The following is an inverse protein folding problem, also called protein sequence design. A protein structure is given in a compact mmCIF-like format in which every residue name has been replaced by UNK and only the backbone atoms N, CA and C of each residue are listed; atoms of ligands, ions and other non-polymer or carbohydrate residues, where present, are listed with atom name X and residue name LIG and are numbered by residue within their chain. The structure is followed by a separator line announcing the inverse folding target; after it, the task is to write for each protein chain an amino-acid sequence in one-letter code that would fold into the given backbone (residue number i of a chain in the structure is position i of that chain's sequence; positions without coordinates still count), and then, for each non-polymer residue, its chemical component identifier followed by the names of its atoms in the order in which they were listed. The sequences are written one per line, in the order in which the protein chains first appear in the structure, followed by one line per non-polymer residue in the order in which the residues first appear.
data_IF_793884217444
#
_entry.id   IF_793884217444
#
_cell.length_a   1.000
_cell.length_b   1.000
_cell.length_c   1.000
_cell.angle_alpha   90.00
_cell.angle_beta   90.00
_cell.angle_gamma   90.00
#
_symmetry.space_group_name_H-M   'P 1'
#
loop_
_entity.id
_entity.type
_entity.pdbx_description
1 polymer ?
#
# COMPACT_ATOMS: atom_id res chain seq x y z
N UNK A 1 11.17 -12.37 21.53
CA UNK A 1 11.58 -11.93 20.40
C UNK A 1 10.84 -12.71 19.42
N UNK A 2 10.46 -11.44 18.01
CA UNK A 2 9.36 -11.17 17.69
C UNK A 2 10.33 -12.44 16.68
N UNK A 3 9.30 -13.30 15.86
CA UNK A 3 10.18 -14.14 14.60
C UNK A 3 9.39 -13.67 13.54
N UNK A 4 10.93 -13.26 12.18
CA UNK A 4 10.33 -12.37 11.29
C UNK A 4 9.20 -13.03 10.57
N UNK A 5 9.02 -13.97 10.66
CA UNK A 5 7.57 -14.68 9.92
C UNK A 5 6.37 -14.29 10.41
N UNK A 6 6.47 -13.61 12.05
CA UNK A 6 5.46 -13.11 12.39
C UNK A 6 5.04 -11.68 11.64
N UNK A 7 6.27 -11.13 11.18
CA UNK A 7 6.26 -9.91 11.10
C UNK A 7 5.63 -9.93 9.31
N UNK A 8 5.99 -10.67 8.59
CA UNK A 8 5.25 -11.28 6.97
C UNK A 8 3.54 -11.39 7.56
N UNK A 9 2.97 -12.26 8.77
CA UNK A 9 1.77 -12.78 8.61
C UNK A 9 1.38 -11.16 9.00
N UNK A 10 1.42 -10.60 10.06
CA UNK A 10 0.95 -9.17 10.47
C UNK A 10 0.78 -8.60 8.93
N UNK A 11 1.86 -8.45 8.14
CA UNK A 11 1.47 -7.55 6.80
C UNK A 11 0.46 -7.96 6.19
N UNK A 12 1.02 -9.35 6.01
CA UNK A 12 -0.65 -9.85 5.64
C UNK A 12 -2.15 -9.62 5.96
N UNK A 13 -1.79 -9.53 7.09
CA UNK A 13 -3.25 -9.34 7.88
C UNK A 13 -3.71 -7.96 7.60
N UNK A 14 -2.52 -7.37 7.55
CA UNK A 14 -3.07 -6.07 7.59
C UNK A 14 -3.30 -5.09 5.66
N UNK A 15 -2.96 -6.33 5.04
CA UNK A 15 -3.56 -6.14 3.79
C UNK A 15 -4.63 -6.46 3.81
N UNK A 16 -4.83 -7.70 4.09
CA UNK A 16 -6.78 -8.19 4.20
C UNK A 16 -7.71 -7.04 4.89
N UNK A 17 -6.77 -6.38 5.95
CA UNK A 17 -8.01 -5.46 6.08
C UNK A 17 -7.75 -4.60 5.08
N UNK A 18 -7.05 -3.92 4.43
CA UNK A 18 -6.82 -2.91 3.73
C UNK A 18 -7.96 -3.16 2.51
N UNK A 19 -8.21 -4.46 2.14
CA UNK A 19 -9.22 -5.05 1.33
C UNK A 19 -10.59 -5.09 1.57
N UNK A 20 -10.69 -5.51 2.78
CA UNK A 20 -11.86 -5.20 3.81
C UNK A 20 -12.34 -3.89 3.51
N UNK A 21 -11.85 -2.69 4.29
CA UNK A 21 -11.95 -0.99 4.09
C UNK A 21 -12.24 -0.92 2.59
N UNK A 22 -11.67 -0.85 1.61
CA UNK A 22 -11.76 -0.88 0.40
C UNK A 22 -13.33 -1.30 -0.16
N UNK A 23 -13.50 -2.75 0.25
CA UNK A 23 -15.08 -3.30 0.23
C UNK A 23 -15.74 -2.62 0.96
N UNK A 24 -15.98 -2.18 2.51
CA UNK A 24 -16.84 -1.68 3.64
C UNK A 24 -16.94 -0.30 2.59
N UNK A 25 -15.73 0.71 2.21
CA UNK A 25 -16.33 2.44 1.65
C UNK A 25 -16.86 2.46 0.12
N UNK A 26 -16.69 0.89 -0.82
CA UNK A 26 -17.11 1.17 -1.97
C UNK A 26 -18.40 0.93 -1.88
N UNK A 27 -18.90 -0.29 -0.53
CA UNK A 27 -20.38 -0.39 -0.27
C UNK A 27 -21.04 0.81 0.19
N UNK A 28 -20.16 1.37 1.17
CA UNK A 28 -20.85 2.87 1.89
C UNK A 28 -20.89 4.02 0.61
N UNK A 29 -20.38 3.83 -0.14
CA UNK A 29 -20.12 5.33 -0.83
C UNK A 29 -21.50 4.93 -1.91
N UNK A 30 -21.77 3.91 -2.46
CA UNK A 30 -23.05 3.13 -3.07
C UNK A 30 -24.49 3.36 -2.32
N UNK A 31 -24.15 3.35 -1.14
CA UNK A 31 -25.36 3.56 -0.16
C UNK A 31 -25.63 4.94 -0.21
N UNK A 32 -24.51 5.85 0.34
CA UNK A 32 -24.60 7.07 0.34
C UNK A 32 -24.77 8.40 -0.94
N UNK A 33 -25.00 7.66 -2.15
CA UNK A 33 -25.51 8.04 -3.20
C UNK A 33 -27.39 8.65 -3.25
N UNK A 34 -27.67 7.58 -2.40
CA UNK A 34 -29.13 7.75 -1.74
C UNK A 34 -29.40 8.05 -0.36
N UNK A 35 -28.53 9.29 0.11
CA UNK A 35 -28.75 9.60 1.71
C UNK A 35 -29.92 10.78 1.96
N UNK A 36 -30.01 11.66 0.60
CA UNK A 36 -31.64 12.23 0.86
C UNK A 36 -32.60 11.80 0.82
N UNK A 37 -32.54 10.77 0.01
CA UNK A 37 -34.05 10.13 -0.32
C UNK A 37 -34.19 9.35 1.24
N UNK A 38 -32.73 8.74 1.71
CA UNK A 38 -33.29 7.85 3.01
C UNK A 38 -33.75 8.99 4.05
N UNK A 39 -33.41 9.97 3.92
CA UNK A 39 -34.00 10.82 4.85
C UNK A 39 -35.70 11.19 4.85
N UNK A 40 -35.91 11.58 3.74
CA UNK A 40 -37.49 11.84 3.42
C UNK A 40 -37.86 10.42 3.25
N UNK A 41 -37.54 9.37 3.13
CA UNK A 41 -38.13 7.83 3.54
C UNK A 41 -38.45 7.88 5.29
N UNK A 42 -37.13 7.80 6.19
CA UNK A 42 -37.58 8.17 7.36
C UNK A 42 -38.54 8.88 8.36
N UNK A 43 -38.47 10.07 7.64
CA UNK A 43 -39.83 11.38 7.66
C UNK A 43 -40.87 10.88 7.52
N UNK A 44 -41.06 9.95 6.03
CA UNK A 44 -42.69 9.99 6.20
C UNK A 44 -42.84 8.37 7.17
N UNK A 45 -41.87 7.68 6.94
CA UNK A 45 -41.76 6.52 7.60
C UNK A 45 -42.73 6.67 8.91
N UNK A 46 -41.90 7.97 9.82
CA UNK A 46 -42.33 8.43 11.05
C UNK A 46 -43.52 8.82 11.13
N UNK A 47 -43.93 9.60 10.35
CA UNK A 47 -45.04 10.30 9.80
C UNK A 47 -46.58 9.13 10.34
N UNK A 48 -46.29 8.22 9.22
CA UNK A 48 -47.22 7.15 9.53
C UNK A 48 -47.27 6.09 10.30
N UNK A 49 -46.61 6.06 11.17
CA UNK A 49 -46.11 5.10 12.15
C UNK A 49 -46.20 5.92 13.45
N UNK A 50 -46.56 7.19 13.23
CA UNK A 50 -46.84 8.44 14.64
C UNK A 50 -45.76 8.47 15.72
N UNK A 51 -44.77 7.62 15.14
CA UNK A 51 -42.95 7.72 15.87
C UNK A 51 -42.73 9.37 15.99
N UNK A 52 -41.89 9.33 17.07
CA UNK A 52 -40.85 11.12 16.85
C UNK A 52 -40.04 11.00 15.52
N UNK A 53 -40.13 12.07 14.90
CA UNK A 53 -39.40 12.19 13.66
C UNK A 53 -37.79 12.14 14.24
N UNK A 54 -37.08 11.91 13.49
CA UNK A 54 -35.33 12.09 13.56
C UNK A 54 -34.63 13.12 14.02
N UNK A 55 -35.57 14.56 13.49
CA UNK A 55 -35.36 15.90 13.38
C UNK A 55 -36.53 16.75 13.72
N UNK A 56 -36.26 17.18 15.02
CA UNK A 56 -37.38 18.48 16.08
C UNK A 56 -37.86 19.49 15.45
N UNK A 57 -37.03 20.23 14.22
CA UNK A 57 -37.37 21.16 13.60
C UNK A 57 -37.39 21.09 11.91
N UNK A 58 -37.58 22.08 11.68
CA UNK A 58 -37.85 22.38 9.66
C UNK A 58 -36.51 22.58 9.49
N UNK A 59 -35.68 23.54 9.83
CA UNK A 59 -34.06 23.90 10.37
C UNK A 59 -32.90 22.85 10.51
N UNK A 60 -33.51 22.11 11.15
CA UNK A 60 -32.52 20.59 11.55
C UNK A 60 -32.87 19.61 10.28
N UNK A 61 -33.91 19.31 10.06
CA UNK A 61 -34.37 18.75 8.31
C UNK A 61 -33.47 19.51 7.44
N UNK A 62 -33.80 20.48 6.90
CA UNK A 62 -33.02 21.67 6.27
C UNK A 62 -31.34 21.25 6.12
N UNK A 63 -30.80 21.57 7.44
CA UNK A 63 -29.19 21.58 6.99
C UNK A 63 -29.46 19.75 7.30
N UNK A 64 -29.81 18.81 7.69
CA UNK A 64 -29.55 17.64 7.22
C UNK A 64 -29.54 17.44 5.74
N UNK A 65 -30.73 17.88 5.19
CA UNK A 65 -30.59 17.81 3.73
C UNK A 65 -29.83 18.22 3.10
N UNK A 66 -29.56 19.27 3.19
CA UNK A 66 -27.76 20.04 2.86
C UNK A 66 -27.00 19.51 2.68
N UNK A 67 -26.45 18.82 3.82
CA UNK A 67 -25.68 17.84 4.15
C UNK A 67 -25.51 16.92 3.46
N UNK A 68 -26.54 16.03 3.48
CA UNK A 68 -26.90 14.59 2.74
C UNK A 68 -26.80 14.83 1.14
N UNK A 69 -27.35 15.90 0.20
CA UNK A 69 -27.21 16.56 -0.79
C UNK A 69 -25.52 17.17 -1.23
N UNK A 70 -24.65 16.98 -0.37
CA UNK A 70 -23.25 17.09 -0.66
C UNK A 70 -22.48 15.67 -0.44
N UNK A 71 -23.15 15.17 0.35
CA UNK A 71 -22.63 13.73 0.35
C UNK A 71 -23.31 12.59 -0.63
N UNK A 72 -24.18 12.60 -1.21
CA UNK A 72 -24.64 12.20 -2.46
C UNK A 72 -23.95 12.86 -3.59
N UNK A 73 -24.05 14.33 -3.56
CA UNK A 73 -22.84 14.61 -4.74
C UNK A 73 -21.21 13.97 -4.55
N UNK A 74 -20.93 14.18 -3.67
CA UNK A 74 -19.46 13.52 -3.90
C UNK A 74 -19.71 12.11 -3.65
N UNK A 75 -20.25 11.24 -3.69
CA UNK A 75 -20.74 9.46 -3.39
C UNK A 75 -21.18 9.18 -4.97
N UNK A 76 -21.96 10.28 -5.85
CA UNK A 76 -22.12 9.73 -7.14
C UNK A 76 -21.10 10.15 -8.24
N UNK A 77 -20.33 11.14 -7.82
CA UNK A 77 -18.93 11.64 -8.68
C UNK A 77 -17.42 10.57 -8.73
N UNK A 78 -17.63 9.49 -7.40
CA UNK A 78 -16.84 8.59 -7.24
C UNK A 78 -16.96 7.56 -7.63
N UNK A 79 -18.50 7.21 -7.57
CA UNK A 79 -19.02 6.28 -8.33
C UNK A 79 -19.23 5.97 -9.83
N UNK A 80 -19.55 7.04 -10.48
CA UNK A 80 -19.42 7.35 -11.55
C UNK A 80 -17.55 7.17 -12.37
N UNK A 81 -16.85 7.60 -11.11
CA UNK A 81 -15.56 7.52 -11.93
C UNK A 81 -14.44 6.09 -11.56
N UNK A 82 -15.52 5.43 -11.02
CA UNK A 82 -14.89 3.92 -11.10
C UNK A 82 -14.15 4.20 -8.92
N UNK A 83 -14.52 4.92 -8.35
CA UNK A 83 -13.67 5.31 -7.17
C UNK A 83 -12.22 5.80 -6.81
N UNK A 84 -11.82 6.64 -7.62
CA UNK A 84 -10.52 7.23 -7.77
C UNK A 84 -9.63 7.31 -6.34
N UNK A 85 -10.73 8.11 -5.60
CA UNK A 85 -10.17 8.78 -4.13
C UNK A 85 -9.58 7.77 -3.51
N UNK A 86 -10.57 6.85 -3.49
CA UNK A 86 -10.39 5.31 -2.68
C UNK A 86 -9.44 4.44 -2.71
N UNK A 87 -9.14 4.26 -4.44
CA UNK A 87 -8.01 4.20 -4.83
C UNK A 87 -6.88 3.78 -5.06
N UNK A 88 -6.96 5.98 -4.99
CA UNK A 88 -5.55 6.62 -4.93
C UNK A 88 -4.86 6.33 -3.25
N UNK A 89 -6.24 6.29 -1.91
CA UNK A 89 -5.85 6.00 -0.47
C UNK A 89 -5.27 4.71 -0.54
N UNK A 90 -6.08 3.82 -0.95
CA UNK A 90 -5.26 2.09 -0.95
C UNK A 90 -4.29 2.29 -1.53
N UNK A 91 -3.66 2.52 -2.52
CA UNK A 91 -2.57 2.52 -3.17
C UNK A 91 -1.10 3.32 -2.58
N UNK A 92 -1.67 4.54 -1.60
CA UNK A 92 -0.66 4.93 -0.69
C UNK A 92 -0.69 4.00 0.54
N UNK A 93 -1.76 3.50 0.97
CA UNK A 93 -1.65 2.41 2.45
C UNK A 93 -0.51 1.12 1.14
N UNK A 94 -0.80 0.80 0.87
CA UNK A 94 0.12 -0.75 -0.14
C UNK A 94 1.44 -0.15 0.02
N UNK A 95 1.70 1.03 -0.54
CA UNK A 95 3.43 0.95 -0.55
C UNK A 95 4.12 1.38 0.95
N UNK A 96 3.05 2.01 1.47
CA UNK A 96 3.48 2.13 3.03
C UNK A 96 3.26 1.53 3.81
N UNK A 97 2.73 0.25 3.61
CA UNK A 97 2.62 -1.09 3.93
C UNK A 97 4.31 -1.78 3.55
N UNK A 98 4.64 -1.68 2.44
CA UNK A 98 5.52 -2.44 2.03
C UNK A 98 6.67 -1.66 2.33
N UNK A 99 6.90 -0.80 2.56
CA UNK A 99 8.13 0.73 3.32
C UNK A 99 8.45 -0.10 4.85
N UNK A 100 7.13 -0.36 5.73
CA UNK A 100 6.87 -0.57 7.24
C UNK A 100 7.69 -2.30 7.06
N UNK A 101 6.92 -3.35 6.29
CA UNK A 101 7.63 -4.12 6.23
C UNK A 101 8.99 -4.49 5.93
N UNK A 102 9.53 -3.71 5.24
CA UNK A 102 10.90 -3.44 4.84
C UNK A 102 11.74 -3.27 5.93
N UNK A 103 11.46 -2.00 6.85
CA UNK A 103 12.29 -1.43 7.81
C UNK A 103 12.28 -1.92 9.14
N UNK A 104 10.87 -2.46 9.06
CA UNK A 104 10.65 -3.84 10.62
C UNK A 104 11.37 -5.09 10.26
N UNK A 105 11.69 -6.11 9.12
CA UNK A 105 12.23 -6.70 8.86
C UNK A 105 13.98 -6.79 9.10
N UNK A 106 14.42 -5.43 8.56
CA UNK A 106 15.73 -5.01 8.82
C UNK A 106 16.11 -4.41 10.16
N UNK A 107 15.13 -3.99 11.19
CA UNK A 107 15.73 -3.78 12.62
C UNK A 107 15.51 -5.17 13.31
N UNK A 108 14.21 -5.88 13.14
CA UNK A 108 14.58 -7.32 13.53
C UNK A 108 15.74 -8.07 13.31
N UNK A 109 16.56 -8.27 12.54
CA UNK A 109 17.21 -8.71 11.00
C UNK A 109 18.55 -8.39 12.45
N UNK A 110 18.89 -7.32 12.46
CA UNK A 110 19.94 -6.96 13.28
C UNK A 110 19.71 -6.95 14.63
N UNK A 111 18.79 -7.09 15.12
CA UNK A 111 18.62 -7.67 16.51
C UNK A 111 19.23 -9.31 16.69
N UNK A 112 18.77 -10.10 15.64
CA UNK A 112 19.66 -11.52 15.95
C UNK A 112 20.68 -11.10 15.18
N UNK A 113 21.92 -11.79 15.42
CA UNK A 113 23.34 -12.21 14.52
C UNK A 113 23.14 -13.29 13.94
N UNK A 114 23.20 -13.00 12.32
CA UNK A 114 22.49 -14.11 11.94
C UNK A 114 24.39 -14.31 10.85
N UNK A 115 24.56 -15.75 10.20
CA UNK A 115 26.00 -16.19 9.49
C UNK A 115 25.95 -15.42 8.01
N UNK A 116 24.54 -15.25 7.59
CA UNK A 116 24.13 -14.55 6.19
C UNK A 116 23.98 -12.76 6.07
N UNK A 117 24.82 -12.01 7.34
CA UNK A 117 25.24 -10.94 6.73
C UNK A 117 26.11 -10.90 6.03
N UNK A 118 26.03 -9.45 5.39
CA UNK A 118 27.30 -9.31 4.71
C UNK A 118 28.23 -8.09 5.34
N UNK A 119 28.87 -8.94 6.42
CA UNK A 119 30.27 -8.34 7.27
C UNK A 119 31.19 -7.06 6.42
N UNK A 120 30.88 -7.15 5.20
CA UNK A 120 32.00 -6.25 4.78
C UNK A 120 31.21 -4.79 4.62
N UNK A 121 30.00 -5.16 4.24
CA UNK A 121 28.73 -3.89 4.45
C UNK A 121 28.64 -3.03 5.37
N UNK A 122 28.19 -4.51 6.83
CA UNK A 122 27.89 -3.92 8.45
C UNK A 122 29.33 -3.09 8.07
N UNK A 123 30.24 -3.77 8.73
CA UNK A 123 31.66 -3.29 8.98
C UNK A 123 31.97 -1.51 8.80
N UNK A 124 31.61 -0.95 7.31
CA UNK A 124 30.96 -0.31 7.35
C UNK A 124 30.43 1.27 7.92
N UNK A 125 29.32 0.44 8.95
CA UNK A 125 28.28 1.27 9.28
C UNK A 125 29.60 2.37 10.52
N UNK A 126 28.67 3.77 10.35
CA UNK A 126 29.26 4.95 11.00
C UNK A 126 28.32 5.32 11.67
N UNK A 127 28.75 5.91 13.72
CA UNK A 127 27.91 6.30 14.62
C UNK A 127 28.64 6.96 15.61
N UNK A 128 27.69 7.37 16.38
CA UNK A 128 28.10 7.97 17.55
C UNK A 128 28.23 7.22 18.29
N UNK A 129 29.52 6.41 19.47
CA UNK A 129 29.63 4.82 19.37
C UNK A 129 29.27 4.99 21.20
N UNK A 130 29.34 5.84 22.08
CA UNK A 130 29.02 6.28 23.48
C UNK A 130 27.30 6.78 23.51
N UNK A 131 26.60 7.33 22.58
CA UNK A 131 25.33 6.86 22.02
C UNK A 131 24.64 5.83 21.83
N UNK A 132 25.51 5.18 21.07
CA UNK A 132 24.88 3.79 20.49
C UNK A 132 25.14 2.75 21.77
N UNK A 133 25.94 2.78 22.56
CA UNK A 133 26.47 1.76 23.16
C UNK A 133 24.95 2.00 24.43
N UNK A 134 24.66 3.27 24.68
CA UNK A 134 24.07 3.20 26.03
C UNK A 134 22.69 3.74 25.20
N UNK A 135 21.92 3.00 24.59
CA UNK A 135 21.12 3.01 23.94
C UNK A 135 20.32 1.26 24.19
N UNK A 136 19.17 1.43 24.59
CA UNK A 136 18.71 0.16 25.07
C UNK A 136 18.75 -0.94 23.05
N UNK A 137 18.61 -2.43 23.47
CA UNK A 137 18.60 -3.41 21.93
C UNK A 137 17.85 -2.62 21.04
N UNK A 138 16.44 -2.13 21.14
CA UNK A 138 15.69 -1.84 20.16
C UNK A 138 16.21 -0.47 19.40
N UNK A 139 16.51 0.61 20.15
CA UNK A 139 16.89 1.63 19.31
C UNK A 139 18.11 1.39 18.93
N UNK A 140 19.32 0.76 19.26
CA UNK A 140 20.68 0.28 18.52
C UNK A 140 19.94 -0.38 17.17
N UNK A 141 19.11 -1.11 16.84
CA UNK A 141 19.05 -1.65 16.20
C UNK A 141 18.60 -0.62 14.44
N UNK A 142 17.46 -0.04 15.49
CA UNK A 142 17.17 1.39 14.58
C UNK A 142 18.19 2.45 14.29
N UNK A 143 18.83 2.70 14.82
CA UNK A 143 20.21 3.21 14.66
C UNK A 143 21.15 2.27 13.64
N UNK A 144 21.32 1.18 13.83
CA UNK A 144 21.77 0.52 12.31
C UNK A 144 21.30 0.48 11.20
N UNK A 145 19.67 -0.09 11.54
CA UNK A 145 18.85 0.07 9.99
C UNK A 145 19.10 2.07 9.54
N UNK A 146 18.74 2.65 10.21
CA UNK A 146 19.00 3.92 9.50
C UNK A 146 20.30 4.04 8.97
N UNK A 147 21.38 3.93 9.76
CA UNK A 147 22.93 4.47 9.17
C UNK A 147 23.05 3.39 7.68
N UNK A 148 22.53 2.08 8.29
CA UNK A 148 22.08 0.91 6.95
C UNK A 148 21.43 2.08 5.24
N UNK A 149 20.45 1.99 5.93
CA UNK A 149 19.81 2.69 4.75
C UNK A 149 20.36 3.84 3.99
N UNK A 150 20.98 4.95 4.93
CA UNK A 150 22.06 5.79 4.27
C UNK A 150 23.27 5.41 3.45
N UNK A 151 24.16 4.18 3.83
CA UNK A 151 24.88 3.65 3.19
C UNK A 151 25.16 2.96 2.03
N UNK A 152 23.33 2.60 2.11
CA UNK A 152 23.17 1.33 1.09
C UNK A 152 22.83 2.63 -0.49
N UNK A 153 22.61 3.90 -0.08
CA UNK A 153 21.58 5.03 -0.62
C UNK A 153 20.23 4.55 -0.97
N UNK A 154 19.55 3.46 -0.03
CA UNK A 154 18.56 3.16 0.01
C UNK A 154 17.27 4.52 -0.61
N UNK A 155 17.26 5.54 0.01
CA UNK A 155 16.45 6.23 -0.53
C UNK A 155 16.55 7.11 -1.66
N UNK A 156 17.61 6.54 -2.34
CA UNK A 156 18.07 7.22 -3.77
C UNK A 156 17.76 5.92 -4.62
N UNK A 157 17.31 4.76 -4.43
CA UNK A 157 16.87 3.61 -5.41
C UNK A 157 15.67 4.23 -5.50
N UNK A 158 15.25 3.23 -6.92
CA UNK A 158 13.69 3.76 -7.87
C UNK A 158 13.22 2.27 -7.29
N UNK A 159 11.94 2.65 -6.75
CA UNK A 159 10.67 1.26 -6.56
C UNK A 159 11.29 0.39 -5.24
N UNK A 160 11.10 -0.79 -6.10
CA UNK A 160 11.30 -1.88 -4.97
C UNK A 160 12.69 -2.15 -4.91
N UNK A 161 13.57 -1.52 -6.32
CA UNK A 161 15.20 -1.57 -5.62
C UNK A 161 15.79 -1.03 -4.50
N UNK A 162 15.23 0.25 -3.86
CA UNK A 162 15.28 0.71 -2.40
C UNK A 162 14.77 -0.40 -1.51
N UNK A 163 14.26 -1.05 -1.37
CA UNK A 163 14.01 -2.62 -0.30
C UNK A 163 14.92 -3.33 -0.45
N UNK A 164 14.96 -3.64 -1.67
CA UNK A 164 16.73 -4.79 -2.01
C UNK A 164 17.84 -4.55 -1.41
N UNK A 165 18.17 -3.39 -2.06
CA UNK A 165 19.61 -2.35 -0.88
C UNK A 165 18.93 -2.79 0.55
N UNK A 166 18.31 -2.24 0.94
CA UNK A 166 18.08 -2.56 2.23
C UNK A 166 17.94 -3.87 3.01
N UNK A 167 17.15 -5.17 2.42
CA UNK A 167 17.23 -6.40 2.79
C UNK A 167 18.45 -7.09 2.50
N UNK A 168 19.33 -6.91 1.41
CA UNK A 168 20.53 -7.37 0.87
C UNK A 168 21.53 -7.62 2.16
N UNK A 169 21.77 -6.29 2.55
CA UNK A 169 22.93 -7.11 3.71
C UNK A 169 22.71 -7.86 4.68
N UNK A 170 21.69 -7.93 5.08
CA UNK A 170 20.55 -8.87 6.21
C UNK A 170 20.42 -10.14 6.01
N UNK A 171 20.71 -10.48 4.34
CA UNK A 171 20.58 -12.07 4.03
C UNK A 171 19.17 -12.16 3.36
N UNK A 172 18.59 -11.04 3.24
CA UNK A 172 17.07 -11.22 2.62
C UNK A 172 16.61 -10.55 0.98
N UNK A 173 17.70 -10.39 0.67
CA UNK A 173 17.62 -9.31 -0.77
C UNK A 173 17.83 -10.48 -1.94
N UNK A 174 16.85 -10.42 -2.70
CA UNK A 174 16.72 -11.47 -4.09
C UNK A 174 16.19 -10.88 -5.67
N UNK A 175 16.15 -11.49 -6.26
CA UNK A 175 15.62 -11.09 -7.45
C UNK A 175 14.05 -11.00 -7.40
N UNK A 176 13.13 -9.81 -8.15
CA UNK A 176 11.95 -10.03 -8.47
C UNK A 176 11.98 -9.88 -9.86
N UNK A 177 10.52 -10.33 -10.14
CA UNK A 177 10.30 -10.55 -11.27
C UNK A 177 10.17 -9.22 -12.22
N UNK A 178 10.03 -9.25 -13.27
CA UNK A 178 10.75 -7.78 -14.05
C UNK A 178 8.78 -6.97 -13.88
N UNK A 179 7.89 -7.88 -13.92
CA UNK A 179 6.36 -6.98 -14.07
C UNK A 179 6.21 -6.53 -12.77
N UNK A 180 6.76 -7.25 -11.48
CA UNK A 180 6.00 -7.10 -10.49
C UNK A 180 7.28 -5.84 -10.08
N UNK A 181 8.53 -5.87 -10.38
CA UNK A 181 9.14 -4.51 -10.56
C UNK A 181 8.87 -3.40 -10.63
N UNK A 182 8.14 -3.67 -12.14
CA UNK A 182 7.65 -2.28 -12.98
C UNK A 182 6.47 -1.95 -11.81
N UNK A 183 5.73 -3.30 -11.46
CA UNK A 183 4.51 -2.56 -11.34
C UNK A 183 4.81 -1.85 -10.02
N UNK A 184 5.45 -1.71 -9.11
CA UNK A 184 6.37 -1.79 -7.91
C UNK A 184 6.88 -0.29 -8.02
N UNK A 185 7.71 0.21 -9.22
CA UNK A 185 7.93 1.15 -9.44
C UNK A 185 7.07 1.60 -9.47
N UNK A 186 5.56 1.72 -10.50
CA UNK A 186 4.57 2.57 -11.12
C UNK A 186 3.65 2.70 -9.45
N UNK A 187 3.45 1.92 -8.54
CA UNK A 187 3.16 2.14 -7.46
C UNK A 187 4.01 3.25 -6.80
N UNK A 188 4.88 3.24 -6.58
CA UNK A 188 5.69 4.35 -5.76
C UNK A 188 5.65 5.62 -6.60
N UNK A 189 5.69 5.82 -7.62
CA UNK A 189 5.49 6.93 -8.54
C UNK A 189 4.08 7.31 -8.09
N UNK A 190 3.15 7.01 -8.39
CA UNK A 190 2.00 7.07 -8.13
C UNK A 190 1.36 7.53 -6.56
N UNK A 191 2.07 7.14 -5.42
CA UNK A 191 1.89 7.39 -4.23
C UNK A 191 2.68 8.71 -3.94
N UNK A 192 4.11 8.93 -4.60
CA UNK A 192 4.61 10.33 -4.50
C UNK A 192 3.71 11.25 -5.34
N UNK A 193 2.98 11.15 -6.45
CA UNK A 193 1.97 12.29 -6.97
C UNK A 193 1.28 12.71 -6.26
N UNK A 194 0.30 11.29 -5.88
CA UNK A 194 -0.65 11.42 -4.82
C UNK A 194 -0.61 12.57 -3.33
N UNK A 195 0.95 11.92 -2.93
CA UNK A 195 0.92 12.88 -1.66
C UNK A 195 1.57 13.82 -1.55
N UNK A 196 2.73 14.41 -3.07
CA UNK A 196 3.33 15.42 -2.63
C UNK A 196 3.06 16.54 -4.10
N UNK A 197 2.34 16.35 -4.97
CA UNK A 197 1.82 17.08 -6.48
C UNK A 197 0.39 16.82 -6.09
N UNK A 198 -0.09 16.52 -5.32
CA UNK A 198 -2.28 16.85 -5.07
C UNK A 198 -2.58 16.15 -6.30
N UNK A 199 -1.78 14.87 -6.38
CA UNK A 199 -2.58 13.69 -7.64
C UNK A 199 -2.11 14.04 -9.27
N UNK A 200 -1.57 15.69 -9.43
CA UNK A 200 -1.33 15.81 -10.61
C UNK A 200 0.25 15.52 -11.55
N UNK A 201 -0.01 14.77 -12.26
CA UNK A 201 0.69 14.92 -13.28
C UNK A 201 1.89 15.46 -13.75
N UNK A 202 3.18 15.43 -13.32
CA UNK A 202 4.14 16.17 -13.50
C UNK A 202 5.28 15.61 -14.87
N UNK A 203 6.06 16.33 -14.61
CA UNK A 203 6.95 15.98 -15.62
C UNK A 203 8.19 14.48 -15.25
N UNK A 204 8.26 14.58 -14.29
CA UNK A 204 8.80 13.31 -13.45
C UNK A 204 8.06 12.21 -13.35
N UNK A 205 6.74 11.99 -13.54
CA UNK A 205 5.61 11.25 -13.44
C UNK A 205 5.99 10.09 -15.07
N UNK A 206 5.87 11.31 -16.03
CA UNK A 206 5.57 10.88 -17.46
C UNK A 206 7.05 10.44 -18.13
N UNK A 207 8.07 10.37 -17.31
CA UNK A 207 9.40 10.42 -17.79
C UNK A 207 9.35 8.68 -17.22
N UNK A 208 9.19 8.53 -15.96
CA UNK A 208 9.61 7.18 -14.90
C UNK A 208 8.35 5.99 -15.55
N UNK A 209 6.95 6.67 -15.88
CA UNK A 209 5.97 5.86 -15.71
C UNK A 209 5.32 6.17 -17.70
N UNK A 210 6.18 6.32 -18.54
CA UNK A 210 5.86 6.66 -20.01
C UNK A 210 4.28 5.78 -20.23
N UNK A 211 4.70 4.58 -19.94
CA UNK A 211 3.68 3.75 -20.73
C UNK A 211 2.22 3.55 -19.87
N UNK A 212 1.96 4.99 -18.47
CA UNK A 212 0.96 5.34 -18.43
C UNK A 212 0.12 6.25 -19.31
N UNK A 213 0.31 6.76 -19.84
CA UNK A 213 -0.24 7.58 -20.86
C UNK A 213 -0.71 8.99 -20.27
N UNK A 214 0.01 9.47 -19.04
CA UNK A 214 -0.66 10.60 -18.75
C UNK A 214 -0.54 12.20 -19.38
N UNK A 215 -1.23 13.26 -19.24
CA UNK A 215 -0.71 14.66 -19.75
C UNK A 215 -0.25 15.25 -18.88
N UNK A 216 0.64 16.49 -19.02
CA UNK A 216 0.76 17.25 -17.96
C UNK A 216 0.20 18.11 -17.47
N UNK A 217 0.15 17.78 -16.04
CA UNK A 217 -0.93 18.62 -15.21
C UNK A 217 -2.49 18.17 -15.01
N UNK A 218 -2.63 16.99 -15.47
CA UNK A 218 -3.89 16.12 -15.71
C UNK A 218 -3.83 15.66 -14.38
N UNK A 219 -4.89 15.50 -13.78
CA UNK A 219 -5.14 14.84 -12.06
C UNK A 219 -5.23 12.89 -12.61
N UNK A 220 -4.09 12.32 -11.77
CA UNK A 220 -4.31 10.85 -11.88
C UNK A 220 -5.41 10.45 -11.13
N UNK A 221 -6.17 9.37 -11.82
CA UNK A 221 -7.43 8.63 -11.27
C UNK A 221 -6.56 7.15 -11.19
N UNK A 222 -6.55 6.72 -10.02
CA UNK A 222 -6.57 5.55 -9.74
C UNK A 222 -7.45 4.86 -9.70
N UNK A 223 -7.38 3.63 -11.02
CA UNK A 223 -8.83 3.07 -11.66
C UNK A 223 -8.58 1.57 -10.42
N UNK A 224 -9.87 0.66 -10.42
CA UNK A 224 -9.52 -0.82 -10.04
C UNK A 224 -8.37 -1.33 -10.39
N UNK A 225 -8.40 -1.13 -11.60
CA UNK A 225 -7.26 -1.67 -12.39
C UNK A 225 -6.00 -1.87 -11.70
N UNK A 226 -5.35 -0.98 -11.70
CA UNK A 226 -4.00 -0.10 -10.99
C UNK A 226 -4.29 -0.33 -9.94
N UNK A 227 -5.13 -0.41 -8.82
CA UNK A 227 -5.61 -1.02 -7.40
C UNK A 227 -5.07 -2.57 -7.68
N UNK A 228 -6.06 -2.93 -8.50
CA UNK A 228 -5.49 -4.76 -8.31
C UNK A 228 -4.03 -4.99 -8.85
N UNK A 229 -3.35 -4.70 -9.43
CA UNK A 229 -2.25 -4.60 -9.96
C UNK A 229 -1.56 -4.00 -9.26
N UNK A 230 -1.10 -3.08 -8.25
CA UNK A 230 -0.11 -2.92 -7.54
C UNK A 230 -0.59 -3.78 -6.07
N UNK A 231 -2.02 -3.88 -5.63
CA UNK A 231 -1.86 -5.10 -4.36
C UNK A 231 -1.81 -6.40 -4.45
N UNK A 232 -1.53 -7.08 -5.95
CA UNK A 232 -1.47 -8.34 -6.65
C UNK A 232 -0.04 -8.02 -6.36
N UNK A 233 0.51 -7.19 -6.89
CA UNK A 233 2.59 -7.20 -7.11
C UNK A 233 3.10 -7.10 -5.55
N UNK A 234 2.01 -6.38 -4.41
CA UNK A 234 2.31 -6.25 -3.03
C UNK A 234 2.37 -7.42 -2.64
N UNK A 235 1.62 -8.26 -2.67
CA UNK A 235 1.33 -10.01 -2.17
C UNK A 235 2.45 -10.54 -2.85
N UNK A 236 2.85 -10.52 -4.22
CA UNK A 236 4.19 -10.96 -4.52
C UNK A 236 4.82 -10.97 -3.73
N UNK A 237 5.61 -9.72 -3.66
CA UNK A 237 6.40 -9.63 -2.56
C UNK A 237 6.75 -9.68 -1.56
N UNK A 238 5.51 -9.75 -0.68
CA UNK A 238 5.31 -10.26 0.62
C UNK A 238 5.95 -11.69 0.77
N UNK A 239 5.12 -12.33 -0.25
CA UNK A 239 5.42 -14.00 -0.46
C UNK A 239 6.98 -14.38 -0.83
N UNK A 240 7.17 -12.81 -1.41
CA UNK A 240 9.00 -13.65 -2.12
C UNK A 240 9.85 -13.85 -0.97
N UNK A 241 9.35 -12.60 0.00
CA UNK A 241 10.37 -12.06 1.21
C UNK A 241 10.21 -13.31 2.12
N UNK A 242 9.37 -13.83 2.43
CA UNK A 242 8.80 -15.06 3.14
C UNK A 242 9.67 -16.15 3.03
N UNK A 243 9.14 -16.45 1.54
CA UNK A 243 10.20 -17.77 0.76
C UNK A 243 11.95 -17.52 1.15
N UNK A 244 12.32 -16.37 0.68
CA UNK A 244 13.80 -15.86 2.03
C UNK A 244 14.21 -15.63 3.25
N UNK A 245 13.00 -15.73 3.70
CA UNK A 245 13.10 -16.00 4.92
C UNK A 245 13.10 -17.40 5.39
N UNK A 246 12.13 -18.15 4.95
CA UNK A 246 12.01 -19.60 5.23
C UNK A 246 13.63 -20.52 4.37
N UNK A 247 14.12 -19.74 3.58
CA UNK A 247 15.12 -20.33 3.26
C UNK A 247 16.29 -19.72 4.17
N UNK A 248 16.68 -18.58 4.31
CA UNK A 248 17.23 -18.11 5.63
C UNK A 248 17.57 -19.12 6.95
N UNK A 249 16.18 -19.21 7.22
CA UNK A 249 15.97 -20.11 8.80
C UNK A 249 15.67 -21.07 8.42
N UNK A 250 15.93 -21.77 7.27
CA UNK A 250 15.66 -23.63 7.65
C UNK A 250 14.47 -23.94 7.72
N UNK A 251 13.31 -23.04 7.32
CA UNK A 251 11.97 -23.50 7.63
C UNK A 251 11.47 -24.11 6.64
N UNK A 252 11.02 -25.05 6.96
CA UNK A 252 9.99 -25.91 6.38
C UNK A 252 8.79 -25.76 5.94
N UNK A 253 8.43 -24.52 4.67
CA UNK A 253 7.04 -24.12 4.62
C UNK A 253 6.50 -25.46 4.11
N UNK A 254 4.82 -25.45 4.56
CA UNK A 254 3.86 -26.71 3.84
C UNK A 254 3.49 -26.74 3.09
N UNK A 255 3.59 -25.20 2.28
CA UNK A 255 3.22 -24.66 1.03
C UNK A 255 3.94 -24.64 0.28
N UNK A 256 3.90 -24.45 -1.00
CA UNK A 256 4.88 -24.25 -2.50
C UNK A 256 4.73 -23.03 -2.50
N UNK A 257 5.46 -22.39 -2.30
CA UNK A 257 5.68 -20.76 -2.22
C UNK A 257 5.85 -20.34 -3.82
N UNK A 258 6.70 -21.25 -4.34
CA UNK A 258 7.23 -21.04 -5.91
C UNK A 258 6.23 -20.99 -6.81
N UNK A 259 5.40 -21.90 -6.54
CA UNK A 259 3.32 -22.24 -7.09
C UNK A 259 2.92 -21.15 -6.94
N UNK A 260 2.81 -20.24 -5.63
CA UNK A 260 1.67 -19.22 -4.91
C UNK A 260 2.91 -17.85 -5.93
N UNK A 261 3.79 -17.99 -6.24
CA UNK A 261 4.52 -16.80 -6.83
C UNK A 261 3.75 -17.05 -8.09
N UNK A 262 4.38 -18.16 -9.05
CA UNK A 262 3.81 -18.43 -10.22
C UNK A 262 2.54 -17.91 -10.43
N UNK A 263 1.27 -18.24 -9.57
CA UNK A 263 0.22 -18.06 -9.65
C UNK A 263 -0.26 -16.68 -9.76
N UNK A 264 0.50 -16.03 -9.18
CA UNK A 264 0.61 -14.23 -8.60
C UNK A 264 1.15 -13.73 -10.38
N UNK A 265 2.32 -14.11 -10.63
CA UNK A 265 2.76 -13.79 -11.91
C UNK A 265 1.62 -14.05 -13.39
N UNK A 266 1.38 -15.01 -12.97
CA UNK A 266 0.71 -14.67 -14.01
C UNK A 266 -1.17 -14.41 -14.40
N UNK A 267 -1.61 -13.87 -12.73
CA UNK A 267 -2.74 -12.67 -13.14
C UNK A 267 -2.06 -11.15 -13.32
N UNK A 268 -0.80 -10.94 -12.89
CA UNK A 268 -0.57 -10.01 -13.03
C UNK A 268 -0.14 -9.58 -15.24
N UNK A 269 0.18 -10.55 -15.50
CA UNK A 269 0.66 -11.15 -16.80
C UNK A 269 -0.65 -10.71 -17.64
N UNK A 270 -1.56 -11.54 -17.05
CA UNK A 270 -3.02 -11.14 -18.13
C UNK A 270 -3.76 -9.89 -17.66
N UNK A 271 -3.58 -9.10 -16.42
CA UNK A 271 -4.08 -7.84 -16.40
C UNK A 271 -2.90 -6.96 -17.24
N UNK A 272 -2.12 -7.01 -17.66
CA UNK A 272 -1.23 -6.46 -18.22
C UNK A 272 -1.27 -6.61 -19.46
N UNK A 273 -2.05 -7.51 -20.19
CA UNK A 273 -2.40 -7.56 -21.64
C UNK A 273 -3.74 -7.08 -21.86
N UNK A 274 -4.21 -7.03 -20.96
CA UNK A 274 -6.10 -6.73 -21.29
C UNK A 274 -6.22 -5.23 -21.57
N UNK A 275 -4.76 -4.62 -20.53
CA UNK A 275 -4.43 -3.14 -20.70
C UNK A 275 -3.97 -2.63 -21.81
N UNK A 276 -3.62 -3.35 -22.14
CA UNK A 276 -2.63 -2.99 -23.77
C UNK A 276 -4.13 -3.22 -24.86
N UNK A 277 -4.88 -4.59 -25.39
CA UNK A 277 -5.78 -4.43 -25.73
C UNK A 277 -7.11 -3.21 -25.84
N UNK A 278 -7.27 -2.72 -24.68
CA UNK A 278 -8.30 -1.18 -24.77
C UNK A 278 -7.76 -0.32 -25.40
N UNK A 279 -6.31 0.45 -25.79
CA UNK A 279 -5.52 1.52 -25.66
C UNK A 279 -4.84 0.69 -27.68
N UNK A 280 -5.61 -0.09 -28.16
CA UNK A 280 -5.14 -0.84 -29.81
C UNK A 280 -6.61 -0.23 -30.07
#
# INVERSE_FOLDING_TARGET
MINLTHIIHKKGEELQELELFAGVCRNALNQATRSVETIDLRRRIAEVLNEKPDYESESQLDAAKEHATKISEFAESQTKNGLPYLYSLCAVRLWALSEAMVDELVVHSLLTPSKFFDHSILAKLKGPLIEFRSASPDEQAEFLAETLKQLVDAPLKLGAGKFEALLAPVGLGGEIQEDVRKTLYELSQIRNIIVHKSGKADRRILEACPWLDFKKGETINVTFEMFERYRVATYWYIVAVRGRIDARDGIKNPMDLNKILKMIESKLQVSSNNSKAQND
#
